data_IF_149893242629
#
_entry.id   IF_149893242629
#
_cell.length_a   1.000
_cell.length_b   1.000
_cell.length_c   1.000
_cell.angle_alpha   90.00
_cell.angle_beta   90.00
_cell.angle_gamma   90.00
#
_symmetry.space_group_name_H-M   'P 1'
#
loop_
_entity.id
_entity.type
_entity.pdbx_description
1 polymer ?
#
# COMPACT_ATOMS: atom_id res chain seq x y z
N UNK A 1 -0.79 -29.33 22.93
CA UNK A 1 0.49 -29.10 21.99
C UNK A 1 0.75 -27.68 21.31
N UNK A 2 1.29 -26.73 21.88
CA UNK A 2 2.06 -25.54 21.27
C UNK A 2 2.62 -25.49 19.93
N UNK A 3 1.81 -24.77 19.07
CA UNK A 3 1.81 -25.25 18.04
C UNK A 3 2.96 -23.85 17.28
N UNK A 4 4.26 -23.92 16.92
CA UNK A 4 5.26 -22.93 16.28
C UNK A 4 5.48 -22.31 15.15
N UNK A 5 5.55 -21.53 14.99
CA UNK A 5 5.62 -20.31 13.70
C UNK A 5 6.83 -20.87 13.67
N UNK A 6 7.40 -21.49 12.25
CA UNK A 6 9.01 -21.42 11.94
C UNK A 6 9.28 -20.53 10.58
N UNK A 7 10.64 -19.92 10.62
CA UNK A 7 10.49 -19.17 9.18
C UNK A 7 11.34 -20.06 8.41
N UNK A 8 10.75 -20.04 7.25
CA UNK A 8 11.12 -20.80 5.94
C UNK A 8 12.49 -20.56 5.16
N UNK A 9 13.01 -18.95 5.72
CA UNK A 9 14.85 -18.50 5.69
C UNK A 9 15.70 -19.40 6.30
N UNK A 10 15.14 -19.45 7.33
CA UNK A 10 16.18 -20.31 8.75
C UNK A 10 15.92 -21.00 9.96
N UNK A 11 14.79 -21.62 9.35
CA UNK A 11 14.07 -22.55 10.48
C UNK A 11 14.08 -21.63 12.07
N UNK A 12 14.48 -20.81 12.07
CA UNK A 12 13.68 -19.90 13.85
C UNK A 12 12.28 -20.18 13.93
N UNK A 13 12.29 -20.74 15.13
CA UNK A 13 10.62 -20.88 15.86
C UNK A 13 10.33 -19.62 16.32
N UNK A 14 9.03 -19.47 16.68
CA UNK A 14 8.65 -18.47 17.12
C UNK A 14 7.24 -18.77 17.57
N UNK A 15 6.99 -18.50 18.91
CA UNK A 15 5.75 -18.80 19.56
C UNK A 15 4.57 -18.48 19.40
N UNK A 16 4.44 -17.35 18.35
CA UNK A 16 3.13 -16.66 18.22
C UNK A 16 3.31 -15.76 16.60
N UNK A 17 2.59 -15.13 15.85
CA UNK A 17 2.73 -14.68 14.52
C UNK A 17 3.10 -13.18 15.10
N UNK A 18 3.22 -12.77 15.95
CA UNK A 18 3.60 -10.96 16.48
C UNK A 18 4.60 -11.83 16.39
N UNK A 19 5.82 -12.82 17.09
CA UNK A 19 7.42 -13.15 17.09
C UNK A 19 7.72 -13.35 15.93
N UNK A 20 7.04 -14.31 14.67
CA UNK A 20 7.56 -14.49 13.51
C UNK A 20 7.81 -13.03 12.74
N UNK A 21 6.46 -12.56 12.77
CA UNK A 21 6.75 -11.32 12.10
C UNK A 21 7.54 -10.01 12.46
N UNK A 22 7.82 -10.14 14.29
CA UNK A 22 9.28 -9.19 14.07
C UNK A 22 10.25 -9.93 13.81
N UNK A 23 10.63 -11.18 14.09
CA UNK A 23 11.87 -12.01 13.35
C UNK A 23 12.27 -11.74 11.95
N UNK A 24 11.17 -11.45 10.61
CA UNK A 24 11.05 -11.79 9.75
C UNK A 24 11.46 -9.88 9.61
N UNK A 25 11.26 -8.89 10.15
CA UNK A 25 11.34 -7.79 10.04
C UNK A 25 12.75 -7.46 10.95
N UNK A 26 13.44 -7.77 11.60
CA UNK A 26 14.72 -7.88 12.52
C UNK A 26 16.09 -8.37 12.12
N UNK A 27 15.14 -9.59 11.84
CA UNK A 27 16.41 -10.55 10.94
C UNK A 27 16.59 -10.72 9.74
N UNK A 28 15.31 -10.68 8.83
CA UNK A 28 15.40 -10.57 7.43
C UNK A 28 14.96 -9.58 6.67
N UNK A 29 15.29 -8.14 7.21
CA UNK A 29 14.86 -6.99 7.08
C UNK A 29 13.80 -6.63 6.01
N UNK A 30 12.84 -7.77 6.07
CA UNK A 30 11.75 -7.41 5.32
C UNK A 30 10.44 -6.18 5.69
N UNK A 31 10.82 -5.27 5.10
CA UNK A 31 9.86 -3.90 5.65
C UNK A 31 8.49 -4.75 4.97
N UNK A 32 7.93 -4.46 5.82
CA UNK A 32 6.17 -4.68 5.40
C UNK A 32 5.46 -3.22 5.58
N UNK A 33 5.14 -2.57 4.90
CA UNK A 33 4.62 -1.02 4.48
C UNK A 33 3.00 -1.34 4.77
N UNK A 34 2.44 -0.62 5.46
CA UNK A 34 1.23 -0.80 5.91
C UNK A 34 0.13 -0.14 5.49
N UNK A 35 -1.33 0.41 4.67
CA UNK A 35 -1.58 0.97 4.97
C UNK A 35 -2.18 1.64 5.89
N UNK A 36 -2.55 3.47 5.91
CA UNK A 36 -2.77 4.20 7.36
C UNK A 36 -4.75 3.97 7.29
N UNK A 37 -5.01 3.85 6.09
CA UNK A 37 -6.57 4.09 6.50
C UNK A 37 -7.40 2.20 6.28
N UNK A 38 -6.50 1.40 6.35
CA UNK A 38 -7.38 -0.16 6.38
C UNK A 38 -6.14 -0.90 6.78
N UNK A 39 -6.93 -1.81 6.47
CA UNK A 39 -5.77 -3.63 7.41
C UNK A 39 -4.73 -4.27 6.05
N UNK A 40 -4.79 -3.28 5.06
CA UNK A 40 -4.08 -3.82 3.75
C UNK A 40 -2.63 -3.47 4.36
N UNK A 41 -1.50 -4.49 3.97
CA UNK A 41 -0.36 -4.71 4.01
C UNK A 41 0.64 -5.12 2.47
N UNK A 42 1.34 -4.79 1.94
CA UNK A 42 2.44 -5.19 1.45
C UNK A 42 3.66 -4.52 1.72
N UNK A 43 4.90 -5.57 1.14
CA UNK A 43 6.19 -5.71 0.92
C UNK A 43 6.65 -4.34 -0.39
N UNK A 44 5.81 -3.86 -0.99
CA UNK A 44 6.33 -3.20 -2.17
C UNK A 44 5.55 -1.66 -1.98
N UNK A 45 6.63 -0.82 -1.70
CA UNK A 45 5.76 0.74 -1.39
C UNK A 45 4.92 1.12 -2.25
N UNK A 46 5.59 0.96 -3.48
CA UNK A 46 4.52 1.82 -4.72
C UNK A 46 2.68 0.94 -4.90
N UNK A 47 3.20 -0.49 -4.42
CA UNK A 47 1.58 -1.03 -4.03
C UNK A 47 0.98 -0.51 -3.05
N UNK A 48 1.20 0.00 -1.97
CA UNK A 48 1.25 0.55 -1.39
C UNK A 48 0.66 2.33 -1.75
N UNK A 49 1.62 2.79 -2.23
CA UNK A 49 0.69 4.03 -3.01
C UNK A 49 -0.22 3.86 -3.28
N UNK A 50 -0.42 2.95 -4.84
CA UNK A 50 -1.57 2.86 -5.93
C UNK A 50 -2.66 2.31 -4.78
N UNK A 51 -2.68 1.26 -4.20
CA UNK A 51 -3.95 1.21 -3.05
C UNK A 51 -4.23 2.29 -2.27
N UNK A 52 -3.40 3.35 -1.87
CA UNK A 52 -4.29 4.03 -0.88
C UNK A 52 -4.69 5.28 -2.04
N UNK A 53 -4.38 5.53 -3.30
CA UNK A 53 -4.67 6.16 -4.06
C UNK A 53 -6.12 6.01 -4.14
N UNK A 54 -6.40 4.50 -4.81
CA UNK A 54 -7.17 3.37 -5.84
C UNK A 54 -8.60 3.36 -4.86
N UNK A 55 -8.46 3.33 -3.33
CA UNK A 55 -9.01 2.49 -2.58
C UNK A 55 -9.69 3.83 -1.72
N UNK A 56 -8.57 5.14 -1.25
CA UNK A 56 -9.35 6.07 -0.02
C UNK A 56 -8.78 7.70 -0.95
N UNK A 57 -8.45 7.21 -2.05
CA UNK A 57 -8.09 8.92 -2.30
C UNK A 57 -9.01 8.43 -4.09
N UNK A 58 -10.25 8.19 -4.01
CA UNK A 58 -11.16 7.72 -5.33
C UNK A 58 -11.74 9.41 -5.54
N UNK A 59 -12.24 9.84 -4.57
CA UNK A 59 -12.20 11.67 -4.66
C UNK A 59 -11.34 12.60 -5.17
N UNK A 60 -9.87 12.72 -5.25
CA UNK A 60 -9.00 13.55 -5.36
C UNK A 60 -8.56 13.39 -6.87
N UNK A 61 -8.73 12.17 -7.75
CA UNK A 61 -8.54 12.87 -9.29
C UNK A 61 -9.21 13.12 -10.42
N UNK A 62 -10.14 14.12 -9.72
CA UNK A 62 -10.34 14.75 -11.02
C UNK A 62 -9.74 16.37 -10.70
N UNK A 63 -9.04 16.59 -10.89
CA UNK A 63 -8.91 18.43 -11.23
C UNK A 63 -9.75 19.03 -11.63
N UNK A 64 -10.79 19.36 -11.82
CA UNK A 64 -11.17 20.34 -12.22
C UNK A 64 -10.84 21.23 -12.52
N UNK A 65 -9.82 21.68 -13.27
CA UNK A 65 -9.01 22.41 -13.89
C UNK A 65 -9.44 23.65 -14.97
N UNK A 66 -10.83 24.09 -13.98
CA UNK A 66 -11.70 25.27 -14.68
C UNK A 66 -10.38 25.96 -15.41
N UNK A 67 -10.55 26.09 -16.56
CA UNK A 67 -9.92 27.45 -17.44
C UNK A 67 -10.79 28.40 -16.98
N UNK A 68 -9.69 29.67 -16.53
CA UNK A 68 -10.23 30.82 -16.52
C UNK A 68 -10.43 31.79 -17.23
N UNK A 69 -10.72 31.34 -18.05
CA UNK A 69 -11.13 31.89 -19.75
C UNK A 69 -12.45 31.49 -19.94
N UNK A 70 -12.66 29.84 -19.87
CA UNK A 70 -13.82 29.42 -20.86
C UNK A 70 -14.79 28.70 -19.67
N UNK A 71 -14.40 28.71 -18.44
CA UNK A 71 -16.04 28.16 -17.51
C UNK A 71 -16.12 26.75 -18.19
N UNK A 72 -15.78 26.04 -18.66
CA UNK A 72 -16.26 24.56 -19.15
C UNK A 72 -15.51 23.36 -18.41
N UNK A 73 -16.00 22.57 -18.11
CA UNK A 73 -15.48 21.27 -17.58
C UNK A 73 -14.80 20.46 -18.92
N UNK A 74 -13.78 20.03 -18.84
CA UNK A 74 -13.08 19.31 -19.96
C UNK A 74 -12.54 17.94 -19.39
N UNK A 75 -13.70 17.38 -19.71
CA UNK A 75 -13.29 15.40 -19.76
C UNK A 75 -12.22 15.12 -20.72
N UNK A 76 -11.22 14.75 -20.19
CA UNK A 76 -9.97 13.68 -20.73
C UNK A 76 -9.40 15.06 -21.96
N UNK A 77 -8.12 13.95 -22.52
CA UNK A 77 -7.02 14.95 -23.00
C UNK A 77 -6.71 14.36 -24.61
N UNK A 78 -7.68 14.78 -25.45
CA UNK A 78 -8.32 14.15 -26.35
C UNK A 78 -8.08 15.18 -27.38
N UNK A 79 -7.63 16.50 -27.33
CA UNK A 79 -7.74 17.64 -28.42
C UNK A 79 -6.93 18.45 -27.95
N UNK A 80 -5.72 18.21 -27.82
CA UNK A 80 -4.50 19.51 -28.00
C UNK A 80 -4.07 19.27 -29.72
N UNK A 81 -4.80 20.08 -30.68
CA UNK A 81 -4.65 20.29 -31.66
C UNK A 81 -4.11 21.91 -31.78
#
# INVERSE_FOLDING_TARGET
MKNFFYCALCNHPSVDFTSHHQHMKLVHKMQTYVCRYCTYCTFNPNRLRIHVKQRHLQELERPHLQCSVCLVYVHDKDNLT
#
